data_IF_475413618868
#
_entry.id   IF_475413618868
#
_cell.length_a   1.000
_cell.length_b   1.000
_cell.length_c   1.000
_cell.angle_alpha   90.00
_cell.angle_beta   90.00
_cell.angle_gamma   90.00
#
_symmetry.space_group_name_H-M   'P 1'
#
loop_
_entity.id
_entity.type
_entity.pdbx_description
1 polymer ?
#
# COMPACT_ATOMS: atom_id res chain seq x y z
N UNK A 1 17.44 -30.22 -57.99
CA UNK A 1 16.67 -31.28 -57.18
C UNK A 1 16.51 -32.44 -56.91
N UNK A 2 15.78 -32.73 -55.68
CA UNK A 2 15.76 -34.50 -54.87
C UNK A 2 16.73 -34.39 -53.61
N UNK A 3 16.21 -33.95 -52.47
CA UNK A 3 16.27 -34.67 -51.64
C UNK A 3 15.92 -35.96 -51.33
N UNK A 4 17.27 -36.71 -50.26
CA UNK A 4 17.05 -38.00 -49.81
C UNK A 4 17.85 -38.32 -48.13
N UNK A 5 16.90 -37.75 -47.20
CA UNK A 5 17.19 -38.45 -46.05
C UNK A 5 17.15 -40.12 -45.77
N UNK A 6 17.74 -40.49 -44.35
CA UNK A 6 17.87 -41.23 -44.18
C UNK A 6 18.05 -41.06 -42.98
N UNK A 7 16.91 -41.98 -41.71
CA UNK A 7 16.72 -41.37 -40.83
C UNK A 7 17.48 -42.76 -39.43
N UNK A 8 18.07 -42.74 -38.76
CA UNK A 8 18.40 -43.50 -37.64
C UNK A 8 18.32 -42.87 -36.25
N UNK A 9 17.37 -43.69 -35.91
CA UNK A 9 17.21 -43.33 -34.59
C UNK A 9 17.88 -43.95 -33.15
N UNK A 10 18.20 -43.23 -31.88
CA UNK A 10 17.83 -43.60 -30.78
C UNK A 10 18.63 -43.22 -29.81
N UNK A 11 17.80 -43.01 -28.24
CA UNK A 11 18.28 -43.19 -26.87
C UNK A 11 18.93 -41.41 -26.46
N UNK A 12 18.99 -40.85 -25.83
CA UNK A 12 17.65 -41.41 -24.50
C UNK A 12 18.43 -40.76 -23.41
N UNK A 13 17.71 -39.53 -23.00
CA UNK A 13 18.10 -39.33 -21.36
C UNK A 13 16.91 -37.84 -20.90
N UNK A 14 15.53 -38.59 -20.63
CA UNK A 14 14.68 -37.90 -20.04
C UNK A 14 15.15 -37.40 -18.65
N UNK A 15 16.27 -36.46 -18.15
CA UNK A 15 16.15 -35.77 -16.64
C UNK A 15 15.19 -35.94 -16.45
N UNK A 16 14.71 -36.44 -15.59
CA UNK A 16 13.66 -36.45 -14.26
C UNK A 16 14.24 -35.67 -13.08
N UNK A 17 13.98 -34.37 -13.13
CA UNK A 17 14.56 -33.44 -12.15
C UNK A 17 13.21 -33.70 -11.20
N UNK A 18 13.53 -34.60 -9.89
CA UNK A 18 12.64 -34.57 -8.91
C UNK A 18 12.98 -33.36 -8.14
N UNK A 19 12.17 -32.25 -8.00
CA UNK A 19 11.86 -31.46 -7.41
C UNK A 19 10.97 -31.41 -6.09
N UNK A 20 11.79 -31.85 -4.76
CA UNK A 20 11.53 -32.54 -3.51
C UNK A 20 10.11 -31.44 -3.46
N UNK A 21 9.16 -31.30 -3.07
CA UNK A 21 8.12 -30.93 -2.76
C UNK A 21 8.19 -30.40 -0.92
N UNK A 22 9.14 -29.36 -1.11
CA UNK A 22 9.15 -28.44 0.28
C UNK A 22 7.94 -28.42 0.50
N UNK A 23 7.05 -29.19 1.78
CA UNK A 23 5.45 -28.74 2.40
C UNK A 23 6.17 -27.45 3.07
N UNK A 24 6.04 -26.32 2.38
CA UNK A 24 5.60 -25.27 2.91
C UNK A 24 4.14 -25.03 3.83
N UNK A 25 4.08 -25.17 5.31
CA UNK A 25 2.73 -25.09 5.71
C UNK A 25 2.27 -23.42 5.50
N UNK A 26 1.76 -23.85 4.33
CA UNK A 26 0.69 -22.34 3.91
C UNK A 26 -0.20 -21.94 4.74
N UNK A 27 0.41 -20.74 5.36
CA UNK A 27 -0.31 -20.20 6.43
C UNK A 27 -1.69 -19.36 5.76
N UNK A 28 -2.64 -19.98 6.06
CA UNK A 28 -3.80 -19.48 5.24
C UNK A 28 -4.32 -17.76 4.86
N UNK A 29 -4.72 -17.82 3.43
CA UNK A 29 -3.96 -16.73 2.96
C UNK A 29 -5.04 -15.80 3.71
N UNK A 30 -4.78 -14.96 4.86
CA UNK A 30 -5.77 -13.97 5.19
C UNK A 30 -6.46 -13.30 4.40
N UNK A 31 -8.10 -13.14 5.02
CA UNK A 31 -8.97 -12.92 4.06
C UNK A 31 -9.03 -11.89 3.25
N UNK A 32 -9.36 -11.50 2.35
CA UNK A 32 -9.15 -10.01 2.14
C UNK A 32 -10.34 -8.96 2.79
N UNK A 33 -9.46 -8.45 3.90
CA UNK A 33 -10.18 -7.38 4.23
C UNK A 33 -11.13 -6.62 3.52
N UNK A 34 -11.90 -6.68 3.01
CA UNK A 34 -12.07 -5.95 2.07
C UNK A 34 -13.25 -5.10 3.02
N UNK A 35 -12.64 -3.47 2.49
CA UNK A 35 -13.22 -2.47 3.49
C UNK A 35 -14.74 -1.94 2.91
N UNK A 36 -15.77 -2.59 3.88
CA UNK A 36 -16.87 -2.32 3.25
C UNK A 36 -16.99 -0.85 2.74
N UNK A 37 -17.89 -0.79 1.51
CA UNK A 37 -18.49 0.18 0.70
C UNK A 37 -18.45 1.78 1.80
N UNK A 38 -18.84 0.97 2.62
CA UNK A 38 -19.53 2.31 3.97
C UNK A 38 -18.33 3.30 4.13
N UNK A 39 -17.50 3.07 4.21
CA UNK A 39 -16.02 3.39 5.22
C UNK A 39 -15.46 4.54 4.05
N UNK A 40 -15.66 3.71 3.06
CA UNK A 40 -14.63 4.80 1.31
C UNK A 40 -16.00 6.23 1.66
N UNK A 41 -17.11 5.70 1.13
CA UNK A 41 -17.88 6.13 0.60
C UNK A 41 -17.74 7.75 2.06
N UNK A 42 -18.08 7.54 3.33
CA UNK A 42 -18.01 8.45 4.38
C UNK A 42 -17.03 8.98 4.76
N UNK A 43 -16.05 8.84 3.96
CA UNK A 43 -13.99 9.20 4.00
C UNK A 43 -14.68 10.55 2.87
N UNK A 44 -15.11 9.77 1.99
CA UNK A 44 -15.23 10.79 0.39
C UNK A 44 -16.27 12.00 0.86
N UNK A 45 -17.67 11.74 1.63
CA UNK A 45 -18.49 12.76 1.82
C UNK A 45 -17.80 13.58 3.10
N UNK A 46 -16.64 13.49 3.68
CA UNK A 46 -16.89 14.17 4.67
C UNK A 46 -15.38 15.19 3.93
N UNK A 47 -14.76 14.66 3.12
CA UNK A 47 -13.76 15.98 2.40
C UNK A 47 -14.60 16.95 1.65
N UNK A 48 -15.77 16.30 0.98
CA UNK A 48 -16.81 17.24 0.10
C UNK A 48 -17.32 18.17 1.04
N UNK A 49 -17.62 17.54 2.26
CA UNK A 49 -18.21 19.21 3.20
C UNK A 49 -17.25 19.61 3.36
N UNK A 50 -15.65 19.65 4.31
CA UNK A 50 -14.95 19.80 4.41
C UNK A 50 -13.95 21.14 3.54
N UNK A 51 -13.99 21.05 2.21
CA UNK A 51 -13.74 21.62 0.98
C UNK A 51 -14.59 22.50 0.51
N UNK A 52 -16.03 22.22 0.61
CA UNK A 52 -16.93 22.36 -0.33
C UNK A 52 -16.72 22.29 -1.48
N UNK A 53 -16.65 20.99 -1.93
CA UNK A 53 -16.24 20.50 -3.60
C UNK A 53 -17.64 20.07 -4.34
N UNK A 54 -17.67 20.51 -5.02
CA UNK A 54 -18.68 20.34 -5.94
C UNK A 54 -18.88 18.48 -6.13
N UNK A 55 -20.08 18.21 -6.58
CA UNK A 55 -19.97 16.89 -6.98
C UNK A 55 -19.16 16.28 -7.92
N UNK A 56 -18.80 17.15 -8.95
CA UNK A 56 -18.06 16.70 -10.27
C UNK A 56 -16.79 16.64 -9.44
N UNK A 57 -15.99 17.86 -8.70
CA UNK A 57 -14.87 17.82 -8.39
C UNK A 57 -14.75 16.59 -7.00
N UNK A 58 -15.84 16.67 -6.66
CA UNK A 58 -15.86 15.19 -5.61
C UNK A 58 -15.97 13.87 -6.19
N UNK A 59 -16.24 13.46 -7.39
CA UNK A 59 -16.09 12.46 -8.37
C UNK A 59 -14.69 12.26 -8.86
N UNK A 60 -14.34 13.47 -9.43
CA UNK A 60 -13.14 12.95 -9.79
C UNK A 60 -11.98 12.93 -9.08
N UNK A 61 -11.98 13.28 -7.76
CA UNK A 61 -10.58 13.42 -6.91
C UNK A 61 -11.01 11.25 -6.46
N UNK A 62 -12.51 11.20 -6.24
CA UNK A 62 -12.77 9.60 -5.93
C UNK A 62 -12.37 8.60 -7.03
N UNK A 63 -11.84 9.03 -8.11
CA UNK A 63 -11.86 8.24 -9.46
C UNK A 63 -9.91 8.53 -9.22
N UNK A 64 -9.89 9.58 -9.19
CA UNK A 64 -8.01 9.53 -9.01
C UNK A 64 -7.44 8.46 -8.06
N UNK A 65 -8.19 9.07 -6.68
CA UNK A 65 -7.69 7.84 -5.40
C UNK A 65 -8.50 6.48 -5.55
N UNK A 66 -9.02 6.05 -6.54
CA UNK A 66 -9.31 4.61 -6.32
C UNK A 66 -8.43 3.78 -7.27
N UNK A 67 -8.30 4.33 -9.04
CA UNK A 67 -7.07 4.14 -9.25
C UNK A 67 -6.04 3.42 -8.69
N UNK A 68 -5.21 4.50 -7.83
CA UNK A 68 -3.93 3.37 -7.15
C UNK A 68 -4.27 3.05 -6.23
N UNK A 69 -5.50 2.65 -5.19
CA UNK A 69 -6.22 2.20 -4.03
C UNK A 69 -5.54 1.07 -3.42
N UNK A 70 -5.28 0.00 -4.71
CA UNK A 70 -4.97 -0.88 -4.46
C UNK A 70 -3.40 -1.25 -4.04
N UNK A 71 -2.47 -0.91 -5.09
CA UNK A 71 -1.23 0.01 -5.18
C UNK A 71 -0.77 0.46 -3.03
N UNK A 72 -1.18 1.37 -3.13
CA UNK A 72 -0.69 1.95 -1.77
C UNK A 72 -1.31 1.31 -0.81
N UNK A 73 -2.66 0.24 -1.04
CA UNK A 73 -2.79 -0.80 0.09
C UNK A 73 -1.81 -1.96 0.26
N UNK A 74 -1.13 -2.25 -0.96
CA UNK A 74 -0.15 -3.25 -0.66
C UNK A 74 1.21 -2.57 -0.11
N UNK A 75 1.26 -1.29 -0.80
CA UNK A 75 2.63 -0.74 -0.08
C UNK A 75 2.44 -0.62 1.83
N UNK A 76 1.05 -0.01 1.70
CA UNK A 76 0.85 0.31 3.57
C UNK A 76 1.15 -1.56 4.30
N UNK A 77 0.77 -1.97 3.70
CA UNK A 77 1.09 -3.78 4.47
C UNK A 77 2.25 -4.10 4.41
N UNK A 78 3.25 -4.04 2.82
CA UNK A 78 4.92 -4.24 3.43
C UNK A 78 5.66 -3.63 4.01
N UNK A 79 4.93 -1.96 4.10
CA UNK A 79 5.92 -1.14 4.63
C UNK A 79 5.52 -1.70 6.35
N UNK A 80 4.47 -1.89 6.53
CA UNK A 80 3.75 -2.59 7.94
C UNK A 80 4.83 -3.30 8.47
N UNK A 81 4.91 -4.54 7.66
CA UNK A 81 5.48 -5.98 7.86
C UNK A 81 7.01 -5.62 7.47
N UNK A 82 7.53 -4.87 7.14
CA UNK A 82 9.02 -4.61 6.79
C UNK A 82 9.75 -3.78 7.78
N UNK A 83 8.80 -3.10 8.91
CA UNK A 83 9.03 -2.81 10.36
C UNK A 83 9.19 -3.20 11.04
N UNK A 84 8.11 -4.43 11.02
CA UNK A 84 7.98 -4.70 12.49
C UNK A 84 8.64 -6.24 11.59
N UNK A 85 9.47 -6.66 10.94
CA UNK A 85 10.44 -7.35 10.89
C UNK A 85 11.60 -6.94 11.38
N UNK A 86 12.18 -5.75 10.51
CA UNK A 86 13.11 -4.75 11.39
C UNK A 86 13.25 -4.72 12.78
N UNK A 87 12.56 -4.46 13.55
CA UNK A 87 12.17 -4.84 15.22
C UNK A 87 12.24 -5.94 15.72
N UNK A 88 11.97 -6.92 14.83
CA UNK A 88 12.02 -8.72 15.34
C UNK A 88 14.03 -8.88 15.38
N UNK A 89 14.39 -8.27 14.21
CA UNK A 89 15.50 -8.56 13.94
C UNK A 89 16.47 -8.40 14.79
N UNK A 90 16.27 -6.56 14.90
CA UNK A 90 17.19 -5.71 16.12
C UNK A 90 17.15 -6.53 17.07
N UNK A 91 16.11 -6.74 17.52
CA UNK A 91 15.94 -7.29 18.90
C UNK A 91 16.42 -8.68 18.96
N UNK A 92 16.77 -9.81 18.33
CA UNK A 92 17.26 -10.74 18.03
C UNK A 92 18.52 -11.02 18.01
N UNK A 93 19.22 -9.68 17.78
CA UNK A 93 20.71 -9.77 17.76
C UNK A 93 21.25 -9.98 16.26
N UNK A 94 19.96 -9.76 15.00
CA UNK A 94 21.04 -9.61 13.92
C UNK A 94 22.14 -8.67 13.26
N UNK A 95 22.95 -9.47 12.20
CA UNK A 95 24.20 -8.79 12.03
C UNK A 95 24.27 -7.69 11.23
N UNK A 96 24.85 -6.74 11.25
CA UNK A 96 24.69 -5.09 10.91
C UNK A 96 24.50 -5.30 9.55
N UNK A 97 24.50 -6.29 8.05
CA UNK A 97 24.70 -6.38 7.46
C UNK A 97 22.89 -6.76 6.76
N UNK A 98 22.38 -7.46 7.65
CA UNK A 98 21.05 -7.88 7.44
C UNK A 98 20.08 -6.64 7.87
N UNK A 99 20.44 -6.32 9.18
CA UNK A 99 19.72 -4.79 9.37
C UNK A 99 19.64 -4.22 9.06
N UNK A 100 21.14 -3.48 8.23
CA UNK A 100 20.72 -2.19 6.87
C UNK A 100 20.12 -2.96 5.59
N UNK A 101 20.21 -4.13 5.32
CA UNK A 101 19.95 -4.74 4.31
C UNK A 101 17.99 -4.28 4.59
N UNK A 102 17.53 -4.84 5.49
CA UNK A 102 15.75 -4.43 5.77
C UNK A 102 15.45 -3.09 6.44
N UNK A 103 16.52 -2.07 6.51
CA UNK A 103 16.42 -0.99 6.98
C UNK A 103 16.40 0.29 5.26
N UNK A 104 16.91 -0.46 4.09
CA UNK A 104 17.01 -0.08 2.92
C UNK A 104 15.87 -0.26 1.96
N UNK A 105 15.32 -1.51 2.51
CA UNK A 105 14.01 -1.89 2.26
C UNK A 105 12.75 -1.05 3.12
N UNK A 106 12.52 -0.69 4.03
CA UNK A 106 11.76 0.28 4.91
C UNK A 106 12.07 1.40 4.11
N UNK A 107 13.04 2.10 3.89
CA UNK A 107 13.59 3.52 3.36
C UNK A 107 12.62 3.30 1.60
N UNK A 108 12.81 2.30 0.90
CA UNK A 108 12.35 2.20 -0.26
C UNK A 108 10.58 2.34 -0.71
N UNK A 109 10.15 1.69 0.56
CA UNK A 109 8.64 1.96 0.71
C UNK A 109 8.36 2.62 1.57
N UNK A 110 8.75 3.84 2.20
CA UNK A 110 8.84 5.29 2.55
C UNK A 110 8.39 6.06 1.25
N UNK A 111 9.86 5.67 0.54
CA UNK A 111 9.81 6.42 -0.77
C UNK A 111 8.88 6.55 -2.29
N UNK A 112 8.63 5.43 -2.02
CA UNK A 112 6.99 4.96 -2.57
C UNK A 112 6.08 5.59 -2.38
N UNK A 113 5.57 5.47 -1.04
CA UNK A 113 4.50 6.43 -0.26
C UNK A 113 4.79 7.14 -0.52
N UNK A 114 5.64 8.19 -0.23
CA UNK A 114 5.48 9.62 -0.66
C UNK A 114 5.11 10.28 -1.89
N UNK A 115 5.86 9.27 -3.27
CA UNK A 115 6.06 9.57 -4.43
C UNK A 115 4.82 9.25 -4.85
N UNK A 116 3.85 8.14 -4.60
CA UNK A 116 2.35 7.83 -4.62
C UNK A 116 1.66 9.33 -4.09
N UNK A 117 1.74 9.89 -2.99
CA UNK A 117 0.88 10.91 -2.59
C UNK A 117 1.12 11.58 -3.62
N UNK A 118 2.68 12.33 -3.67
CA UNK A 118 3.14 13.33 -4.18
C UNK A 118 2.02 13.56 -5.75
N UNK A 119 2.46 12.24 -6.53
CA UNK A 119 1.44 12.18 -7.76
C UNK A 119 0.02 12.50 -7.56
N UNK A 120 -0.53 11.81 -6.98
CA UNK A 120 -1.80 12.10 -6.20
C UNK A 120 -2.62 13.06 -5.61
N UNK A 121 -1.61 14.50 -5.21
CA UNK A 121 -1.78 15.46 -4.93
C UNK A 121 -1.49 16.53 -6.25
N UNK A 122 -0.75 16.48 -7.40
CA UNK A 122 -0.34 16.82 -8.63
C UNK A 122 -1.74 16.37 -9.28
N UNK A 123 -2.36 15.44 -9.13
CA UNK A 123 -3.60 15.28 -10.37
C UNK A 123 -4.94 15.89 -9.55
N UNK A 124 -5.11 15.95 -8.51
CA UNK A 124 -5.49 16.78 -7.85
C UNK A 124 -5.98 18.26 -7.51
N UNK A 125 -4.47 18.88 -7.49
CA UNK A 125 -4.07 20.13 -7.30
C UNK A 125 -5.14 21.55 -8.86
N UNK A 126 -5.18 20.58 -9.41
CA UNK A 126 -5.88 21.38 -11.21
C UNK A 126 -7.39 20.99 -10.85
N UNK A 127 -7.79 20.36 -9.59
CA UNK A 127 -9.34 20.63 -9.80
C UNK A 127 -9.83 21.10 -9.10
N UNK A 128 -9.14 21.63 -7.70
CA UNK A 128 -9.49 22.49 -6.60
C UNK A 128 -9.12 23.95 -7.17
N UNK A 129 -10.22 24.81 -6.24
CA UNK A 129 -10.12 26.28 -6.40
C UNK A 129 -9.06 26.74 -5.42
N UNK A 130 -7.97 27.78 -5.91
CA UNK A 130 -6.87 28.43 -4.82
C UNK A 130 -7.68 28.20 -3.71
N UNK A 131 -8.95 28.26 -3.16
CA UNK A 131 -8.61 28.65 -1.75
C UNK A 131 -8.87 26.89 -0.94
N UNK A 132 -9.94 26.21 -2.07
CA UNK A 132 -9.59 25.09 -1.60
C UNK A 132 -8.46 24.21 -1.24
N UNK A 133 -7.18 24.42 -2.27
CA UNK A 133 -5.91 24.21 -2.47
C UNK A 133 -5.41 24.79 -0.97
N UNK A 134 -5.79 25.68 -0.26
CA UNK A 134 -5.22 26.03 1.02
C UNK A 134 -5.86 25.22 1.91
N UNK A 135 -6.77 25.23 1.86
CA UNK A 135 -7.72 24.48 3.23
C UNK A 135 -7.67 23.23 2.57
N UNK A 136 -7.25 22.44 1.77
CA UNK A 136 -6.55 21.06 2.13
C UNK A 136 -5.24 20.82 2.24
N UNK A 137 -4.29 22.00 1.85
CA UNK A 137 -3.05 21.91 2.56
C UNK A 137 -3.42 21.95 4.28
N UNK A 138 -3.95 22.51 4.77
CA UNK A 138 -4.00 22.77 6.32
C UNK A 138 -4.76 21.45 6.95
N UNK A 139 -6.10 21.14 6.08
CA UNK A 139 -6.24 19.62 6.39
C UNK A 139 -5.21 18.39 6.32
N UNK A 140 -4.02 18.49 5.64
CA UNK A 140 -3.07 17.41 5.19
C UNK A 140 -1.88 18.07 6.89
N UNK A 141 -1.95 18.88 7.11
CA UNK A 141 -0.71 19.50 8.07
C UNK A 141 -1.16 18.92 9.31
N UNK A 142 -2.68 18.89 9.50
CA UNK A 142 -3.09 18.67 11.40
C UNK A 142 -3.11 17.04 11.31
N UNK A 143 -3.27 16.37 10.57
CA UNK A 143 -3.12 15.18 10.55
C UNK A 143 -4.35 14.52 10.92
N UNK A 144 -5.02 13.04 10.93
CA UNK A 144 -5.95 12.60 11.72
C UNK A 144 -6.26 12.60 13.15
N UNK A 145 -4.65 13.24 13.67
CA UNK A 145 -4.59 12.55 15.28
C UNK A 145 -4.94 13.78 16.32
N UNK A 146 -5.38 14.86 15.76
CA UNK A 146 -5.86 15.85 16.65
C UNK A 146 -7.10 15.74 17.57
N UNK A 147 -7.65 14.58 17.13
CA UNK A 147 -9.19 14.22 17.96
C UNK A 147 -9.19 13.15 18.92
N UNK A 148 -7.71 12.17 19.57
CA UNK A 148 -7.70 11.42 20.50
C UNK A 148 -8.03 12.10 21.72
N UNK A 149 -7.70 13.55 21.90
CA UNK A 149 -7.26 13.86 23.76
C UNK A 149 -8.47 14.66 23.90
N UNK A 150 -9.82 14.66 23.25
CA UNK A 150 -10.86 15.27 23.98
C UNK A 150 -12.01 14.68 24.88
N UNK A 151 -11.56 13.16 24.83
CA UNK A 151 -12.99 12.50 25.29
C UNK A 151 -11.90 12.15 27.19
N UNK A 152 -11.49 12.28 27.56
CA UNK A 152 -10.81 12.14 28.46
C UNK A 152 -11.30 13.05 29.79
N UNK A 153 -12.35 13.85 29.52
CA UNK A 153 -12.68 14.62 31.50
C UNK A 153 -14.47 14.52 31.47
N UNK A 154 -14.77 13.75 32.03
CA UNK A 154 -15.52 13.63 32.77
C UNK A 154 -15.55 14.40 33.98
N UNK A 155 -16.51 15.35 34.58
CA UNK A 155 -16.01 15.58 35.68
C UNK A 155 -16.55 14.13 37.06
N UNK A 156 -15.54 13.97 37.86
CA UNK A 156 -16.16 12.98 39.02
C UNK A 156 -16.87 13.87 40.14
N UNK A 157 -18.12 14.36 40.00
CA UNK A 157 -18.69 14.68 41.11
C UNK A 157 -19.06 13.88 42.32
N UNK A 158 -18.23 14.41 43.63
CA UNK A 158 -18.53 13.51 44.45
C UNK A 158 -19.67 14.20 44.91
#
# INVERSE_FOLDING_TARGET
>A
MRKFSFRTAALGAIATVLVAAGAYAADPPAAPQTQTPTQQHERGAWLQNKLGLTDVQAQQIREIRAKDFAAQKQNFQALRQARAELTRLALSGADQATLSAKQTEVQNLLAQSMQAHLQTLQQIGPILSPEQREAYAKLMDHGPRGHRHMKRQAPSQG
#
